data_IF_420563705846
#
_entry.id   IF_420563705846
#
_cell.length_a   1.000
_cell.length_b   1.000
_cell.length_c   1.000
_cell.angle_alpha   90.00
_cell.angle_beta   90.00
_cell.angle_gamma   90.00
#
_symmetry.space_group_name_H-M   'P 1'
#
loop_
_entity.id
_entity.type
_entity.pdbx_description
1 polymer ?
#
# COMPACT_ATOMS: atom_id res chain seq x y z
N UNK A 1 -15.50 -63.82 -24.28
CA UNK A 1 -15.37 -62.60 -25.52
C UNK A 1 -14.02 -61.88 -24.28
N UNK A 2 -12.75 -61.89 -25.32
CA UNK A 2 -11.99 -60.89 -24.33
C UNK A 2 -12.12 -59.33 -24.73
N UNK A 3 -12.78 -58.86 -23.85
CA UNK A 3 -12.98 -56.99 -24.36
C UNK A 3 -11.24 -56.48 -24.16
N UNK A 4 -10.97 -56.24 -25.26
CA UNK A 4 -9.60 -55.22 -25.44
C UNK A 4 -10.17 -54.06 -24.93
N UNK A 5 -9.53 -53.87 -24.23
CA UNK A 5 -9.31 -52.27 -24.24
C UNK A 5 -8.49 -51.53 -24.78
N UNK A 6 -9.11 -50.36 -25.53
CA UNK A 6 -7.96 -49.80 -26.35
C UNK A 6 -6.86 -49.42 -25.91
N UNK A 7 -5.77 -49.75 -26.35
CA UNK A 7 -4.65 -49.22 -25.84
C UNK A 7 -4.21 -47.74 -26.73
N UNK A 8 -3.96 -46.97 -25.19
CA UNK A 8 -3.74 -45.15 -25.69
C UNK A 8 -1.87 -45.40 -26.30
N UNK A 9 -2.40 -44.52 -28.16
CA UNK A 9 -0.77 -44.47 -28.30
C UNK A 9 0.08 -43.43 -27.42
N UNK A 10 1.36 -43.73 -27.65
CA UNK A 10 2.39 -42.79 -27.21
C UNK A 10 2.31 -41.58 -27.87
N UNK A 11 1.51 -40.97 -29.30
CA UNK A 11 1.52 -40.44 -29.98
C UNK A 11 0.02 -39.21 -29.59
N UNK A 12 -0.53 -40.04 -28.79
CA UNK A 12 -2.02 -39.25 -28.36
C UNK A 12 -1.41 -38.40 -27.15
N UNK A 13 -0.96 -38.98 -26.51
CA UNK A 13 -0.26 -38.09 -24.86
C UNK A 13 0.49 -37.50 -25.32
N UNK A 14 1.58 -37.44 -26.26
CA UNK A 14 2.82 -36.30 -27.15
C UNK A 14 1.67 -34.63 -27.22
N UNK A 15 0.84 -35.07 -28.57
CA UNK A 15 -0.28 -34.27 -28.54
C UNK A 15 -1.02 -33.31 -27.69
N UNK A 16 -1.49 -34.39 -26.54
CA UNK A 16 -2.27 -33.78 -25.16
C UNK A 16 -1.22 -32.58 -24.64
N UNK A 17 -0.21 -33.35 -24.49
CA UNK A 17 1.13 -32.38 -23.73
C UNK A 17 1.43 -31.11 -24.36
N UNK A 18 1.46 -31.13 -25.65
CA UNK A 18 2.14 -30.06 -26.49
C UNK A 18 0.87 -29.19 -26.86
N UNK A 19 -0.58 -29.94 -26.40
CA UNK A 19 -1.44 -28.65 -26.92
C UNK A 19 -1.82 -27.91 -25.30
N UNK A 20 -1.85 -28.63 -24.19
CA UNK A 20 -1.50 -28.00 -22.78
C UNK A 20 -0.27 -26.99 -22.69
N UNK A 21 1.17 -27.34 -23.13
CA UNK A 21 2.31 -26.48 -23.23
C UNK A 21 1.87 -25.42 -24.04
N UNK A 22 0.91 -25.36 -24.95
CA UNK A 22 0.74 -24.40 -25.43
C UNK A 22 0.03 -22.99 -25.08
N UNK A 23 -1.07 -23.57 -24.24
CA UNK A 23 -2.68 -22.86 -23.92
C UNK A 23 -1.73 -22.46 -22.40
N UNK A 24 -0.80 -23.28 -21.97
CA UNK A 24 -0.63 -22.78 -20.29
C UNK A 24 0.70 -21.71 -20.90
N UNK A 25 1.41 -21.68 -21.78
CA UNK A 25 2.60 -20.62 -22.23
C UNK A 25 1.44 -19.10 -22.15
N UNK A 26 0.51 -19.04 -22.76
CA UNK A 26 -0.22 -17.84 -23.14
C UNK A 26 -1.28 -17.53 -21.31
N UNK A 27 -1.23 -18.10 -20.86
CA UNK A 27 -2.10 -17.79 -19.69
C UNK A 27 -1.19 -17.22 -18.44
N UNK A 28 0.32 -17.39 -18.74
CA UNK A 28 1.59 -16.72 -17.63
C UNK A 28 1.01 -15.24 -17.56
N UNK A 29 1.59 -14.42 -18.44
CA UNK A 29 1.55 -13.15 -18.48
C UNK A 29 0.13 -12.68 -17.79
N UNK A 30 -0.95 -12.72 -18.01
CA UNK A 30 -2.21 -12.53 -17.66
C UNK A 30 -2.32 -12.59 -15.83
N UNK A 31 -1.93 -14.36 -15.45
CA UNK A 31 -2.06 -14.31 -14.05
C UNK A 31 -1.47 -13.75 -13.34
N UNK A 32 0.18 -13.08 -14.17
CA UNK A 32 1.56 -11.95 -13.45
C UNK A 32 0.32 -10.78 -13.21
N UNK A 33 -0.14 -10.40 -14.12
CA UNK A 33 -0.96 -8.85 -14.36
C UNK A 33 -2.08 -9.26 -13.65
N UNK A 34 -3.16 -10.34 -13.09
CA UNK A 34 -4.12 -10.43 -12.25
C UNK A 34 -3.43 -10.71 -10.90
N UNK A 35 -2.29 -11.07 -10.59
CA UNK A 35 -1.58 -10.72 -9.27
C UNK A 35 -1.20 -9.66 -9.21
N UNK A 36 -0.60 -9.03 -9.30
CA UNK A 36 -0.32 -7.62 -9.26
C UNK A 36 -1.54 -7.07 -9.25
N UNK A 37 -2.77 -6.52 -9.98
CA UNK A 37 -3.42 -5.88 -9.43
C UNK A 37 -4.08 -6.41 -7.80
N UNK A 38 -4.56 -7.53 -7.88
CA UNK A 38 -4.50 -8.37 -6.30
C UNK A 38 -4.15 -7.89 -5.00
N UNK A 39 -2.42 -7.86 -5.48
CA UNK A 39 -1.81 -7.44 -4.29
C UNK A 39 -2.13 -5.46 -4.29
N UNK A 40 -2.50 -4.66 -5.32
CA UNK A 40 -2.46 -3.12 -5.09
C UNK A 40 -3.93 -3.38 -4.69
N UNK A 41 -5.01 -4.34 -4.47
CA UNK A 41 -6.11 -4.16 -4.29
C UNK A 41 -6.41 -4.49 -2.07
N UNK A 42 -5.01 -5.37 -2.12
CA UNK A 42 -4.96 -5.64 -0.89
C UNK A 42 -3.97 -4.11 0.34
N UNK A 43 -3.07 -3.91 -0.76
CA UNK A 43 -2.26 -2.33 -0.21
C UNK A 43 -4.06 -0.85 -0.21
N UNK A 44 -4.72 -1.01 -1.26
CA UNK A 44 -5.29 -0.01 -0.77
C UNK A 44 -6.22 -0.86 0.15
N UNK A 45 -6.77 -1.63 0.59
CA UNK A 45 -7.77 -2.14 1.90
C UNK A 45 -6.98 -1.65 2.96
N UNK A 46 -5.63 -1.97 3.10
CA UNK A 46 -4.42 -1.53 4.37
C UNK A 46 -4.58 -0.54 4.80
N UNK A 47 -4.16 0.72 3.49
CA UNK A 47 -4.72 1.95 3.74
C UNK A 47 -5.88 2.47 4.07
N UNK A 48 -6.35 2.04 3.65
CA UNK A 48 -8.10 2.44 4.09
C UNK A 48 -8.31 2.15 5.82
N UNK A 49 -7.73 0.69 5.92
CA UNK A 49 -8.03 0.57 7.40
C UNK A 49 -6.45 1.25 7.89
N UNK A 50 -5.64 1.71 7.69
CA UNK A 50 -4.74 2.78 8.59
C UNK A 50 -5.69 3.86 8.77
N UNK A 51 -6.35 4.97 7.37
CA UNK A 51 -7.08 5.94 7.62
C UNK A 51 -7.79 5.87 8.49
N UNK A 52 -8.51 5.28 8.69
CA UNK A 52 -10.34 4.51 9.56
C UNK A 52 -9.33 4.71 11.20
N UNK A 53 -8.33 4.21 11.24
CA UNK A 53 -7.77 4.17 12.48
C UNK A 53 -7.27 5.57 12.81
N UNK A 54 -6.76 6.25 12.17
CA UNK A 54 -6.32 7.54 12.59
C UNK A 54 -7.26 8.42 12.69
N UNK A 55 -8.49 8.28 11.63
CA UNK A 55 -9.66 9.00 12.27
C UNK A 55 -10.45 8.60 13.58
N UNK A 56 -10.39 7.19 14.04
CA UNK A 56 -10.63 7.18 15.43
C UNK A 56 -9.75 7.47 16.61
N UNK A 57 -8.23 7.99 16.28
CA UNK A 57 -6.90 8.13 17.29
C UNK A 57 -7.28 9.78 17.03
N UNK A 58 -7.88 10.56 16.23
CA UNK A 58 -7.41 12.10 16.24
C UNK A 58 -8.55 12.49 17.50
N UNK A 59 -9.76 12.08 17.98
CA UNK A 59 -10.85 12.33 18.83
C UNK A 59 -10.11 12.00 20.00
N UNK A 60 -9.77 11.16 20.66
CA UNK A 60 -9.07 10.71 21.58
C UNK A 60 -7.85 11.85 21.98
N UNK A 61 -7.35 12.53 21.27
CA UNK A 61 -6.01 13.24 21.38
C UNK A 61 -5.93 14.15 20.51
N UNK A 62 -7.04 15.03 21.32
CA UNK A 62 -7.04 16.77 21.22
C UNK A 62 -7.33 16.94 19.85
N UNK A 63 -8.14 16.53 18.60
CA UNK A 63 -8.34 16.55 17.38
C UNK A 63 -7.58 17.22 16.75
N UNK A 64 -6.15 16.55 16.88
CA UNK A 64 -4.53 16.80 15.81
C UNK A 64 -4.67 15.55 15.36
N UNK A 65 -3.61 15.73 14.03
CA UNK A 65 -3.08 14.38 13.49
C UNK A 65 -2.03 13.40 13.69
N UNK A 66 -1.93 11.90 14.20
CA UNK A 66 -0.69 11.43 14.45
C UNK A 66 0.48 11.99 14.36
N UNK A 67 1.45 12.38 14.94
CA UNK A 67 2.85 12.59 14.63
C UNK A 67 3.78 11.65 14.69
N UNK A 68 3.57 10.76 13.29
CA UNK A 68 4.06 9.56 12.67
C UNK A 68 5.85 9.80 12.14
N UNK A 69 6.43 8.92 12.91
CA UNK A 69 8.16 8.85 12.55
C UNK A 69 8.17 7.19 11.56
N UNK A 70 8.57 7.52 10.21
CA UNK A 70 8.59 6.77 9.24
C UNK A 70 9.81 5.71 9.43
N UNK A 71 10.57 6.55 9.44
CA UNK A 71 12.09 6.83 9.53
C UNK A 71 13.31 7.34 10.08
N UNK A 72 13.46 6.63 11.02
CA UNK A 72 14.71 7.13 12.36
C UNK A 72 15.98 7.54 11.71
N UNK A 73 16.36 6.81 10.49
CA UNK A 73 17.39 7.20 9.49
C UNK A 73 17.53 8.72 8.56
N UNK A 74 16.23 8.82 8.13
CA UNK A 74 16.00 9.98 7.31
C UNK A 74 16.57 11.56 7.76
N UNK A 75 17.38 11.97 6.97
CA UNK A 75 18.14 12.90 7.58
C UNK A 75 17.50 14.41 7.80
N UNK A 76 16.12 14.47 7.06
CA UNK A 76 15.22 15.55 7.30
C UNK A 76 14.57 15.99 8.45
N UNK A 77 14.79 15.00 9.22
CA UNK A 77 13.92 14.92 10.38
C UNK A 77 15.09 14.82 11.23
N UNK A 78 15.42 15.87 12.64
CA UNK A 78 15.83 15.66 13.82
C UNK A 78 14.87 14.73 14.70
N UNK A 79 14.84 13.41 15.40
CA UNK A 79 14.15 12.87 16.31
C UNK A 79 13.38 13.61 17.49
N UNK A 80 12.42 14.11 17.38
CA UNK A 80 11.80 14.39 17.51
C UNK A 80 11.09 13.38 19.58
N UNK A 81 11.97 14.24 20.66
CA UNK A 81 11.21 13.26 21.76
C UNK A 81 10.07 13.10 22.08
N UNK A 82 9.81 11.63 21.29
CA UNK A 82 8.18 11.67 21.66
C UNK A 82 7.50 11.23 20.44
N UNK A 83 8.04 10.62 18.70
CA UNK A 83 7.12 10.54 17.87
C UNK A 83 7.51 9.18 17.71
N UNK A 84 6.16 8.33 17.61
CA UNK A 84 6.25 7.13 17.85
C UNK A 84 5.73 6.47 16.18
N UNK A 85 6.05 5.10 16.10
CA UNK A 85 5.64 4.28 14.88
C UNK A 85 4.32 4.17 14.68
N UNK A 86 4.06 4.18 12.78
CA UNK A 86 2.78 4.27 12.84
C UNK A 86 2.18 3.10 13.57
N UNK A 87 2.46 1.61 13.93
CA UNK A 87 2.53 0.98 14.66
C UNK A 87 1.79 1.25 16.02
N UNK A 88 2.83 1.42 16.82
CA UNK A 88 2.39 2.20 18.29
C UNK A 88 1.66 3.17 18.30
N UNK A 89 1.60 3.96 17.34
CA UNK A 89 0.77 5.22 17.26
C UNK A 89 -1.22 4.74 17.22
N UNK A 90 -1.03 3.31 16.58
CA UNK A 90 -2.39 2.49 16.09
C UNK A 90 -2.57 1.52 16.41
N UNK A 91 -2.06 1.11 17.20
CA UNK A 91 -2.24 -0.42 17.76
C UNK A 91 -3.41 -0.52 18.43
N UNK A 92 -3.94 0.36 19.32
CA UNK A 92 -4.66 0.22 19.94
C UNK A 92 -6.42 0.52 19.14
N UNK A 93 -6.19 0.98 17.71
CA UNK A 93 -7.43 1.52 17.07
C UNK A 93 -7.42 0.57 15.81
N UNK A 94 -6.68 -0.77 16.10
CA UNK A 94 -7.17 -2.14 15.56
C UNK A 94 -6.48 -2.28 14.18
N UNK A 95 -5.05 -1.32 14.28
CA UNK A 95 -3.90 -1.67 13.39
C UNK A 95 -3.02 -3.18 14.05
N UNK A 96 -2.81 -4.02 12.93
CA UNK A 96 -1.96 -4.84 13.04
C UNK A 96 -0.58 -4.95 12.34
N UNK A 97 0.27 -5.59 12.73
CA UNK A 97 1.37 -5.64 11.81
C UNK A 97 1.27 -6.22 10.45
N UNK A 98 0.25 -7.05 10.64
CA UNK A 98 -0.44 -7.54 8.94
C UNK A 98 -1.07 -6.38 7.84
N UNK A 99 -1.32 -5.44 8.49
CA UNK A 99 -1.99 -4.15 7.66
C UNK A 99 -1.17 -2.81 7.89
N UNK A 100 0.29 -3.42 7.98
CA UNK A 100 1.70 -3.05 7.58
C UNK A 100 1.81 -3.19 6.75
N UNK A 101 2.00 -4.15 6.10
CA UNK A 101 2.73 -5.39 4.99
C UNK A 101 1.94 -5.10 3.73
N UNK A 102 2.96 -4.28 3.00
CA UNK A 102 2.34 -4.08 1.66
C UNK A 102 2.24 -5.42 0.88
N UNK A 103 1.71 -6.79 0.18
CA UNK A 103 2.06 -7.68 -0.80
C UNK A 103 3.15 -7.25 -1.73
N UNK A 104 3.59 -5.59 -2.36
CA UNK A 104 4.00 -5.36 -3.50
C UNK A 104 5.44 -5.24 -2.50
N UNK A 105 5.87 -4.46 -1.63
CA UNK A 105 6.85 -4.43 -0.89
C UNK A 105 7.92 -5.56 -0.28
N UNK A 106 6.78 -6.37 0.16
CA UNK A 106 7.55 -7.58 0.68
C UNK A 106 8.00 -8.32 -0.01
N UNK A 107 7.91 -8.28 -2.20
CA UNK A 107 8.80 -9.23 -2.89
C UNK A 107 9.37 -8.20 -3.86
N UNK A 108 9.52 -6.51 -3.52
CA UNK A 108 10.52 -5.73 -3.97
C UNK A 108 11.59 -5.64 -3.37
N UNK A 109 12.56 -5.07 -4.36
CA UNK A 109 14.31 -5.53 -3.56
C UNK A 109 14.51 -4.03 -2.51
N UNK A 110 13.55 -3.03 -2.51
CA UNK A 110 13.49 -2.19 -1.24
C UNK A 110 13.41 -2.89 -0.03
N UNK A 111 12.60 -3.68 0.00
CA UNK A 111 12.43 -4.17 1.46
C UNK A 111 12.06 -3.54 2.81
N UNK A 112 11.14 -2.09 1.93
CA UNK A 112 10.84 -1.67 3.38
C UNK A 112 10.22 -2.24 4.61
N UNK A 113 9.43 -2.92 4.34
CA UNK A 113 8.55 -3.85 5.99
C UNK A 113 10.14 -4.36 6.47
N UNK A 114 10.67 -5.38 5.95
CA UNK A 114 11.85 -5.92 6.41
C UNK A 114 12.82 -5.36 7.30
N UNK A 115 13.36 -3.72 6.92
CA UNK A 115 13.80 -2.60 8.02
C UNK A 115 12.75 -1.88 8.88
N UNK A 116 11.69 -1.38 8.07
CA UNK A 116 11.08 -0.64 9.16
C UNK A 116 9.81 -1.33 9.89
N UNK A 117 9.12 -2.53 9.65
CA UNK A 117 7.99 -3.40 9.95
C UNK A 117 6.76 -2.50 9.40
N UNK A 118 7.13 -1.82 8.39
CA UNK A 118 5.90 -1.33 8.09
C UNK A 118 6.08 -0.67 6.21
N UNK A 119 5.48 -0.91 5.43
CA UNK A 119 5.20 -0.66 4.07
C UNK A 119 4.77 0.45 3.67
N UNK A 120 4.16 1.62 4.59
CA UNK A 120 3.64 2.72 4.22
C UNK A 120 4.37 3.84 5.07
N UNK A 121 4.30 5.11 4.13
CA UNK A 121 5.36 6.21 4.67
C UNK A 121 3.64 7.58 4.88
N UNK A 122 3.51 7.70 6.00
CA UNK A 122 3.15 8.75 6.75
C UNK A 122 3.68 10.43 6.19
N UNK A 123 3.20 11.63 5.74
CA UNK A 123 3.86 12.65 6.10
C UNK A 123 3.91 13.06 7.13
N UNK A 124 5.12 13.66 7.75
CA UNK A 124 5.69 14.28 9.26
C UNK A 124 5.08 15.45 9.27
N UNK A 125 4.38 16.26 8.42
CA UNK A 125 3.68 17.44 8.77
C UNK A 125 2.31 17.38 9.54
N UNK A 126 1.80 16.04 9.27
CA UNK A 126 0.05 16.24 9.46
C UNK A 126 0.57 15.92 10.95
N UNK A 127 1.20 16.35 11.96
CA UNK A 127 0.88 16.17 13.49
C UNK A 127 0.70 17.24 14.41
N UNK A 128 0.93 18.42 13.72
CA UNK A 128 0.80 19.97 14.80
C UNK A 128 -0.60 20.26 14.38
N UNK A 129 -1.37 20.07 14.10
CA UNK A 129 -2.62 21.19 13.90
C UNK A 129 -3.81 20.18 13.82
N UNK A 130 -4.84 21.30 14.71
CA UNK A 130 -6.26 20.67 14.85
C UNK A 130 -6.85 20.34 13.50
N UNK A 131 -7.78 19.56 13.60
CA UNK A 131 -8.56 18.81 12.34
C UNK A 131 -10.13 19.88 12.42
N UNK A 132 -9.60 20.86 11.69
CA UNK A 132 -10.97 21.47 11.45
C UNK A 132 -11.74 20.75 10.54
N UNK A 133 -13.60 20.19 11.10
CA UNK A 133 -14.29 19.87 9.92
C UNK A 133 -14.37 19.86 8.03
N UNK A 134 -13.63 18.60 7.74
CA UNK A 134 -13.19 18.68 6.53
C UNK A 134 -12.28 19.53 5.78
N UNK A 135 -11.63 20.32 6.63
CA UNK A 135 -10.48 21.20 5.98
C UNK A 135 -9.04 20.59 7.14
N UNK A 136 -8.60 20.50 6.43
CA UNK A 136 -6.71 20.29 7.46
C UNK A 136 -6.07 21.47 6.48
N UNK A 137 -5.30 22.12 8.07
CA UNK A 137 -4.37 23.04 8.08
C UNK A 137 -3.52 22.71 7.16
N UNK A 138 -2.67 23.21 6.41
CA UNK A 138 -0.88 22.82 5.98
C UNK A 138 -0.44 23.89 6.64
N UNK A 139 0.99 23.66 6.87
CA UNK A 139 1.83 24.86 7.50
C UNK A 139 2.58 24.94 6.04
N UNK A 140 3.22 25.63 5.56
CA UNK A 140 3.99 26.30 4.37
C UNK A 140 4.49 27.56 4.94
N UNK A 141 6.14 27.84 4.54
CA UNK A 141 6.95 28.90 4.57
C UNK A 141 5.24 30.16 3.46
N UNK A 142 5.53 30.85 4.74
CA UNK A 142 3.71 32.06 4.33
C UNK A 142 2.72 31.77 5.24
N UNK A 143 2.54 30.50 5.78
CA UNK A 143 1.33 30.74 6.76
C UNK A 143 0.50 29.45 6.12
N UNK A 144 -0.31 29.60 7.15
CA UNK A 144 -1.35 28.10 7.65
C UNK A 144 -2.60 28.57 6.57
N UNK A 145 -2.55 27.45 5.67
CA UNK A 145 -3.88 27.41 4.19
C UNK A 145 -4.64 26.29 5.13
N UNK A 146 -5.95 26.35 4.99
CA UNK A 146 -7.21 25.43 4.89
C UNK A 146 -7.35 25.03 3.87
N UNK A 147 -6.57 23.53 3.85
CA UNK A 147 -7.19 22.63 2.49
C UNK A 147 -7.88 21.31 2.54
N UNK A 148 -9.21 20.93 1.80
CA UNK A 148 -9.76 20.35 1.78
C UNK A 148 -9.26 18.66 1.87
N UNK A 149 -9.87 18.00 2.61
CA UNK A 149 -9.76 16.82 3.12
C UNK A 149 -9.08 15.81 1.94
N UNK A 150 -9.67 16.44 0.49
CA UNK A 150 -9.65 15.31 -0.87
C UNK A 150 -8.39 15.59 -1.56
N UNK A 151 -7.58 16.58 -0.62
CA UNK A 151 -6.46 17.10 -1.63
C UNK A 151 -5.16 16.76 -0.53
N UNK A 152 -5.69 16.52 0.56
CA UNK A 152 -4.36 16.26 1.58
C UNK A 152 -3.93 14.65 2.10
N UNK A 153 -3.06 14.09 1.30
CA UNK A 153 -2.35 12.68 1.46
C UNK A 153 -1.79 12.53 3.07
N UNK A 154 -1.99 11.75 4.09
CA UNK A 154 -2.22 11.20 4.76
C UNK A 154 -1.08 10.04 4.77
N UNK A 155 -0.91 8.88 4.19
CA UNK A 155 -0.08 7.79 3.84
C UNK A 155 -0.13 7.76 2.58
N UNK A 156 0.78 6.76 2.12
CA UNK A 156 1.27 6.27 0.37
C UNK A 156 1.82 4.73 0.81
N UNK A 157 2.12 3.80 -0.33
CA UNK A 157 2.97 2.92 -0.38
C UNK A 157 4.34 3.17 -0.41
N UNK A 158 5.21 2.66 0.17
CA UNK A 158 6.76 2.85 0.43
C UNK A 158 6.77 2.58 -1.49
N UNK A 159 7.49 3.44 -2.06
CA UNK A 159 8.07 3.20 -3.94
C UNK A 159 7.14 2.67 -4.86
N UNK A 160 7.53 2.59 -5.48
CA UNK A 160 6.54 1.94 -7.03
C UNK A 160 6.40 0.38 -6.80
N UNK A 161 5.87 0.16 -5.85
CA UNK A 161 5.13 -1.63 -5.89
C UNK A 161 4.32 -2.45 -6.61
N UNK A 162 3.38 -1.37 -7.18
CA UNK A 162 2.08 -1.53 -8.00
C UNK A 162 2.17 -0.66 -9.81
N UNK A 163 2.65 -1.62 -10.50
CA UNK A 163 2.59 -1.43 -11.85
C UNK A 163 3.13 -0.48 -12.34
N UNK A 164 4.12 0.14 -11.37
CA UNK A 164 5.14 1.45 -11.81
C UNK A 164 4.32 2.55 -11.33
N UNK A 165 3.69 2.81 -10.02
CA UNK A 165 3.11 3.63 -9.60
C UNK A 165 3.27 3.02 -7.97
N UNK A 166 2.29 3.80 -7.04
CA UNK A 166 2.14 3.79 -5.78
C UNK A 166 0.52 4.25 -5.70
N UNK A 167 -0.11 3.79 -3.98
CA UNK A 167 -1.27 4.07 -3.53
C UNK A 167 -1.68 4.92 -3.04
N UNK A 168 -2.07 5.96 -2.89
CA UNK A 168 -2.11 7.00 -1.55
C UNK A 168 -3.96 6.67 -0.51
N UNK A 169 -3.08 7.17 0.33
CA UNK A 169 -4.32 7.77 0.72
C UNK A 169 -4.91 9.27 1.36
N UNK A 170 -5.94 9.60 1.10
CA UNK A 170 -6.47 11.10 1.50
C UNK A 170 -6.83 10.75 2.79
N UNK A 171 -7.28 12.51 2.88
CA UNK A 171 -7.61 12.91 4.14
C UNK A 171 -9.49 12.13 4.37
N UNK A 172 -9.85 12.36 3.32
CA UNK A 172 -11.14 12.14 3.14
C UNK A 172 -11.37 10.39 3.14
N UNK A 173 -10.30 9.59 3.48
CA UNK A 173 -10.50 8.42 3.50
C UNK A 173 -10.87 7.37 1.96
N UNK A 174 -10.47 8.40 1.00
CA UNK A 174 -10.35 7.62 -0.29
C UNK A 174 -8.77 7.26 -1.19
N UNK A 175 -8.97 6.29 -1.36
CA UNK A 175 -7.65 5.99 -2.05
C UNK A 175 -7.67 6.01 -3.35
N UNK A 176 -6.56 6.62 -3.85
CA UNK A 176 -5.99 6.73 -5.32
C UNK A 176 -4.38 6.57 -5.59
N UNK A 177 -4.75 5.51 -6.79
CA UNK A 177 -3.45 5.31 -7.60
C UNK A 177 -2.78 6.57 -8.45
N UNK A 178 -1.41 6.21 -8.07
CA UNK A 178 -0.89 7.38 -8.81
C UNK A 178 0.06 6.54 -9.88
N UNK A 179 0.21 6.83 -10.99
CA UNK A 179 1.15 6.25 -11.79
C UNK A 179 1.99 7.23 -12.05
N UNK A 180 3.60 6.91 -11.84
CA UNK A 180 4.92 7.13 -12.48
C UNK A 180 5.19 7.67 -14.02
N UNK A 181 4.51 6.99 -14.95
CA UNK A 181 4.58 7.16 -16.56
C UNK A 181 4.43 8.46 -16.91
N UNK A 182 3.89 9.84 -16.25
CA UNK A 182 3.71 10.66 -16.47
C UNK A 182 3.88 11.89 -16.13
N UNK A 183 5.56 11.76 -15.57
CA UNK A 183 6.49 12.92 -14.91
C UNK A 183 7.18 13.41 -16.06
N UNK A 184 7.99 13.12 -17.21
CA UNK A 184 8.65 13.18 -17.77
C UNK A 184 8.67 13.56 -18.85
N UNK A 185 7.73 14.60 -19.82
CA UNK A 185 7.81 15.56 -20.81
C UNK A 185 8.31 17.02 -20.44
#
# INVERSE_FOLDING_TARGET
>A
MKNQSPAFTLVELLVVIAILGLLTSMMTPAIQKVRSQAESTVCVSNLKNIGTAIWLWIPDNGNQYPRIENDPTHPIYEPDDGAKTLYETLKNYGITTNVLACPGDLKSQSKYYAKYTNSYECPPWAGDEAVASGQIPIYRPGGTFQISSSRVTMAWDYENVHDGGYNRLKADNTVEHKSLKTSYK
#
